data_IF_079363452181
#
_entry.id   IF_079363452181
#
_cell.length_a   1.000
_cell.length_b   1.000
_cell.length_c   1.000
_cell.angle_alpha   90.00
_cell.angle_beta   90.00
_cell.angle_gamma   90.00
#
_symmetry.space_group_name_H-M   'P 1'
#
loop_
_entity.id
_entity.type
_entity.pdbx_description
1 polymer ?
#
# COMPACT_ATOMS: atom_id res chain seq x y z
N UNK A 1 -15.27 -30.23 7.77
CA UNK A 1 -15.23 -28.85 6.61
C UNK A 1 -14.15 -28.23 6.90
N UNK A 2 -13.46 -28.31 6.30
CA UNK A 2 -11.69 -27.65 5.85
C UNK A 2 -12.09 -26.42 5.15
N UNK A 3 -12.24 -24.98 5.69
CA UNK A 3 -12.23 -23.91 4.97
C UNK A 3 -11.17 -23.72 3.96
N UNK A 4 -11.28 -23.03 2.73
CA UNK A 4 -10.30 -23.01 1.98
C UNK A 4 -9.45 -21.82 2.09
N UNK A 5 -8.06 -21.76 1.38
CA UNK A 5 -7.10 -20.97 1.70
C UNK A 5 -7.74 -19.68 1.45
N UNK A 6 -7.45 -18.97 2.12
CA UNK A 6 -7.96 -17.07 1.78
C UNK A 6 -6.88 -16.88 0.86
N UNK A 7 -7.61 -16.06 -0.42
CA UNK A 7 -6.73 -14.90 -1.00
C UNK A 7 -5.87 -14.48 -0.63
N UNK A 8 -4.60 -14.36 -0.90
CA UNK A 8 -3.74 -13.53 -0.46
C UNK A 8 -4.27 -12.03 -1.55
N UNK A 9 -4.90 -11.06 -0.95
CA UNK A 9 -5.50 -10.20 -1.50
C UNK A 9 -3.40 -8.90 -1.44
N UNK A 10 -3.46 -8.84 -2.46
CA UNK A 10 -2.73 -7.28 -2.59
C UNK A 10 -3.35 -6.41 -2.86
N UNK A 11 -3.28 -5.49 -1.67
CA UNK A 11 -3.53 -4.27 -1.34
C UNK A 11 -2.87 -3.08 -1.89
N UNK A 12 -3.17 -2.11 -2.37
CA UNK A 12 -1.80 -0.75 -2.86
C UNK A 12 -2.44 0.64 -1.90
N UNK A 13 -1.70 1.25 -1.23
CA UNK A 13 -1.89 1.97 -0.38
C UNK A 13 -1.26 3.52 -1.05
N UNK A 14 -2.16 4.64 -0.50
CA UNK A 14 -1.70 5.78 -1.06
C UNK A 14 -1.87 6.66 0.47
N UNK A 15 -0.27 7.29 0.52
CA UNK A 15 -0.10 8.35 1.57
C UNK A 15 -0.04 9.36 1.23
N UNK A 16 -0.71 10.60 1.78
CA UNK A 16 -0.73 12.13 1.18
C UNK A 16 -0.42 13.09 2.57
N UNK A 17 0.60 13.95 1.71
CA UNK A 17 0.99 14.90 3.02
C UNK A 17 0.92 16.38 2.61
N UNK A 18 -0.39 16.85 3.03
CA UNK A 18 -0.34 17.97 2.43
C UNK A 18 0.31 19.00 3.29
N UNK A 19 1.92 18.96 3.32
CA UNK A 19 2.85 19.91 3.74
C UNK A 19 2.55 21.16 2.93
N UNK A 20 3.01 22.45 3.70
CA UNK A 20 2.74 24.23 3.65
C UNK A 20 3.22 24.25 2.29
N UNK A 21 3.89 23.91 1.41
CA UNK A 21 4.56 24.19 0.05
C UNK A 21 3.66 23.49 -1.02
N UNK A 22 3.79 22.61 -1.00
CA UNK A 22 3.76 21.38 -1.76
C UNK A 22 3.27 19.59 -1.15
N UNK A 23 2.57 19.23 -1.66
CA UNK A 23 1.46 18.21 -0.93
C UNK A 23 2.53 17.11 -1.64
N UNK A 24 3.42 16.55 -0.59
CA UNK A 24 4.29 15.21 -0.63
C UNK A 24 3.51 14.17 -1.00
N UNK A 25 3.14 13.03 -1.64
CA UNK A 25 2.67 11.96 -1.55
C UNK A 25 3.69 10.41 -1.73
N UNK A 26 3.27 9.75 -1.33
CA UNK A 26 3.84 8.17 -1.14
C UNK A 26 2.76 6.78 -2.04
N UNK A 27 3.35 6.11 -3.02
CA UNK A 27 2.54 4.49 -3.18
C UNK A 27 3.29 3.55 -2.66
N UNK A 28 3.01 2.31 -1.96
CA UNK A 28 3.03 1.09 -1.82
C UNK A 28 1.69 -0.22 -2.00
N UNK A 29 2.79 -1.19 -3.01
CA UNK A 29 2.01 -2.14 -2.51
C UNK A 29 2.21 -3.42 -1.23
N UNK A 30 1.06 -4.01 -0.92
CA UNK A 30 1.38 -4.72 0.26
C UNK A 30 0.82 -6.17 0.37
N UNK A 31 1.65 -7.12 0.77
CA UNK A 31 1.38 -8.66 0.60
C UNK A 31 1.81 -9.03 1.92
N UNK A 32 0.57 -9.43 2.68
CA UNK A 32 1.01 -9.40 4.34
C UNK A 32 2.00 -8.68 4.78
N UNK A 33 3.14 -9.16 5.26
CA UNK A 33 4.20 -8.52 5.65
C UNK A 33 4.60 -7.65 4.99
N UNK A 34 4.99 -7.73 3.72
CA UNK A 34 5.87 -7.82 2.33
C UNK A 34 5.38 -6.38 1.81
N UNK A 35 6.43 -5.11 2.10
CA UNK A 35 6.11 -3.99 1.42
C UNK A 35 6.50 -3.38 0.34
N UNK A 36 6.54 -2.92 -0.78
CA UNK A 36 7.05 -2.75 -2.25
C UNK A 36 6.85 -1.21 -2.23
N UNK A 37 7.91 -0.45 -2.57
CA UNK A 37 8.16 0.99 -2.98
C UNK A 37 7.48 0.92 -4.20
N UNK A 38 6.41 1.97 -4.87
CA UNK A 38 5.56 2.20 -6.24
C UNK A 38 6.53 3.14 -6.93
N UNK A 39 5.97 4.45 -6.24
CA UNK A 39 6.22 5.61 -6.74
C UNK A 39 5.69 6.76 -5.35
N UNK A 40 6.36 7.92 -5.59
CA UNK A 40 6.57 9.28 -4.98
C UNK A 40 6.35 9.99 -5.31
N UNK A 41 5.90 11.82 -4.99
CA UNK A 41 6.40 13.10 -4.77
C UNK A 41 6.05 13.96 -4.18
#
# INVERSE_FOLDING_TARGET
MTPAPSKKTRQRLIGLDPGLRKTGWGVIDVEGSRLTHIANG
#
